data_IF_293525192552
#
_entry.id   IF_293525192552
#
_cell.length_a   1.000
_cell.length_b   1.000
_cell.length_c   1.000
_cell.angle_alpha   90.00
_cell.angle_beta   90.00
_cell.angle_gamma   90.00
#
_symmetry.space_group_name_H-M   'P 1'
#
loop_
_entity.id
_entity.type
_entity.pdbx_description
1 polymer ?
#
# COMPACT_ATOMS: atom_id res chain seq x y z
N UNK A 1 53.36 13.30 18.78
CA UNK A 1 52.30 13.19 18.92
C UNK A 1 51.14 13.29 17.31
N UNK A 2 49.98 12.48 17.26
CA UNK A 2 49.20 12.12 16.41
C UNK A 2 48.00 12.81 16.83
N UNK A 3 47.55 13.55 15.48
CA UNK A 3 46.78 14.78 15.33
C UNK A 3 45.35 14.27 15.50
N UNK A 4 44.59 14.55 16.35
CA UNK A 4 43.08 13.86 16.48
C UNK A 4 41.75 13.72 14.96
N UNK A 5 41.77 13.33 14.81
CA UNK A 5 40.36 13.15 13.93
C UNK A 5 39.02 13.62 14.78
N UNK A 6 38.54 14.56 13.64
CA UNK A 6 36.82 14.76 14.96
C UNK A 6 36.06 13.76 15.10
N UNK A 7 35.53 13.03 16.12
CA UNK A 7 34.41 12.49 16.00
C UNK A 7 33.02 12.91 15.68
N UNK A 8 32.50 12.81 14.61
CA UNK A 8 31.55 13.43 14.18
C UNK A 8 30.52 12.30 13.61
N UNK A 9 29.77 11.76 15.02
CA UNK A 9 28.57 11.02 15.01
C UNK A 9 28.15 9.73 14.36
N UNK A 10 28.12 8.66 14.66
CA UNK A 10 27.99 6.90 14.34
C UNK A 10 25.97 7.58 14.12
N UNK A 11 24.98 8.97 14.32
CA UNK A 11 23.66 8.82 14.51
C UNK A 11 23.03 9.12 13.06
N UNK A 12 23.53 8.96 11.72
CA UNK A 12 22.80 9.33 10.63
C UNK A 12 22.53 7.53 10.11
N UNK A 13 23.14 6.89 10.18
CA UNK A 13 23.46 5.38 9.92
C UNK A 13 21.64 4.33 10.57
N UNK A 14 21.60 4.99 11.50
CA UNK A 14 20.46 4.19 12.61
C UNK A 14 19.02 5.06 11.89
N UNK A 15 19.04 5.82 11.18
CA UNK A 15 18.07 6.93 10.59
C UNK A 15 17.55 5.90 9.77
N UNK A 16 18.01 5.47 8.84
CA UNK A 16 17.69 4.56 7.58
C UNK A 16 16.43 3.34 7.69
N UNK A 17 17.12 2.72 8.97
CA UNK A 17 16.61 1.32 9.02
C UNK A 17 15.46 1.92 10.11
N UNK A 18 15.36 2.67 10.69
CA UNK A 18 14.38 3.04 11.25
C UNK A 18 13.36 4.09 10.54
N UNK A 19 13.54 4.80 9.48
CA UNK A 19 12.83 5.94 8.94
C UNK A 19 11.95 4.30 7.75
N UNK A 20 12.42 3.46 7.13
CA UNK A 20 12.05 3.11 6.51
C UNK A 20 10.53 1.86 7.24
N UNK A 21 10.50 1.35 8.36
CA UNK A 21 9.03 1.18 8.84
C UNK A 21 8.77 2.24 9.30
N UNK A 22 9.29 3.46 9.60
CA UNK A 22 8.27 5.00 9.95
C UNK A 22 7.73 5.82 8.65
N UNK A 23 8.32 5.52 7.70
CA UNK A 23 7.71 5.88 6.07
C UNK A 23 7.02 5.25 5.73
N UNK A 24 7.01 3.31 5.87
CA UNK A 24 5.94 2.54 5.56
C UNK A 24 4.54 2.67 6.54
N UNK A 25 5.05 2.73 7.45
CA UNK A 25 3.58 3.20 8.42
C UNK A 25 2.89 4.53 8.31
N UNK A 26 3.85 5.40 8.02
CA UNK A 26 2.66 6.55 7.62
C UNK A 26 2.22 7.00 6.45
N UNK A 27 2.83 5.99 5.56
CA UNK A 27 2.34 5.53 4.00
C UNK A 27 0.79 5.16 4.75
N UNK A 28 1.32 3.88 5.44
CA UNK A 28 0.18 3.39 5.13
C UNK A 28 -0.85 3.79 6.30
N UNK A 29 -0.69 4.50 6.94
CA UNK A 29 -1.42 5.72 8.29
C UNK A 29 -2.38 6.49 6.90
N UNK A 30 -1.50 6.95 6.17
CA UNK A 30 -2.37 7.70 5.29
C UNK A 30 -3.26 7.21 4.23
N UNK A 31 -2.64 6.30 3.85
CA UNK A 31 -3.52 5.04 2.91
C UNK A 31 -4.98 4.61 4.02
N UNK A 32 -4.76 4.69 5.13
CA UNK A 32 -5.80 3.90 5.95
C UNK A 32 -6.65 5.39 6.13
N UNK A 33 -6.34 6.65 6.55
CA UNK A 33 -6.82 7.79 6.64
C UNK A 33 -7.49 8.40 4.99
N UNK A 34 -7.44 7.96 4.30
CA UNK A 34 -7.81 8.59 2.82
C UNK A 34 -8.61 7.68 2.72
N UNK A 35 -8.93 6.26 3.28
CA UNK A 35 -9.55 4.83 3.16
C UNK A 35 -10.92 4.89 3.88
N UNK A 36 -10.43 5.46 5.37
CA UNK A 36 -11.74 6.12 6.06
C UNK A 36 -12.43 7.33 6.00
N UNK A 37 -11.56 8.58 5.53
CA UNK A 37 -12.09 9.95 5.38
C UNK A 37 -12.94 9.67 4.34
N UNK A 38 -13.13 8.59 3.27
CA UNK A 38 -13.96 8.43 2.19
C UNK A 38 -14.97 7.02 2.69
N UNK A 39 -14.72 6.36 3.71
CA UNK A 39 -16.24 5.98 4.09
C UNK A 39 -17.12 7.07 5.00
N UNK A 40 -17.45 8.45 5.04
CA UNK A 40 -17.78 9.29 5.89
C UNK A 40 -18.50 10.08 4.79
N UNK A 41 -17.99 10.26 3.39
CA UNK A 41 -18.34 10.68 2.09
C UNK A 41 -19.29 10.15 1.73
N UNK A 42 -21.11 10.47 2.10
CA UNK A 42 -22.17 9.68 1.62
C UNK A 42 -22.27 9.57 -0.37
N UNK A 43 -21.91 9.23 -0.98
CA UNK A 43 -22.15 8.93 -2.08
C UNK A 43 -21.87 10.46 -2.99
N UNK A 44 -21.26 11.57 -2.51
CA UNK A 44 -20.63 12.42 -3.14
C UNK A 44 -19.91 12.69 -4.23
N UNK A 45 -18.65 12.00 -3.84
CA UNK A 45 -17.59 11.62 -4.59
C UNK A 45 -17.69 10.89 -5.78
N UNK A 46 -18.38 9.99 -6.26
CA UNK A 46 -18.02 8.93 -7.28
C UNK A 46 -19.53 9.51 -7.81
N UNK A 47 -20.22 9.67 -7.27
CA UNK A 47 -21.68 10.43 -8.16
C UNK A 47 -21.67 12.51 -8.42
N UNK A 48 -21.84 12.43 -10.07
CA UNK A 48 -22.25 14.11 -9.97
C UNK A 48 -23.21 14.05 -11.05
N UNK A 49 -24.03 14.98 -11.29
CA UNK A 49 -24.80 15.77 -12.31
C UNK A 49 -24.12 15.79 -13.75
N UNK A 50 -24.77 14.70 -14.93
CA UNK A 50 -24.21 14.67 -16.06
C UNK A 50 -25.10 15.87 -17.40
N UNK A 51 -24.39 16.51 -18.00
CA UNK A 51 -25.15 17.30 -18.79
C UNK A 51 -26.22 17.87 -18.85
N UNK A 52 -26.26 18.98 -17.51
CA UNK A 52 -27.39 19.46 -16.64
C UNK A 52 -28.67 19.20 -16.81
N UNK A 53 -28.76 17.80 -16.60
CA UNK A 53 -29.59 16.42 -15.90
C UNK A 53 -29.42 16.35 -14.67
N UNK A 54 -30.73 16.20 -13.78
CA UNK A 54 -30.43 15.92 -12.00
C UNK A 54 -29.79 14.55 -11.62
N UNK A 55 -29.64 13.97 -12.56
CA UNK A 55 -29.28 12.28 -12.65
C UNK A 55 -27.85 12.46 -12.54
N UNK A 56 -27.48 11.66 -11.34
CA UNK A 56 -26.52 11.60 -10.95
C UNK A 56 -25.86 10.17 -11.24
N UNK A 57 -24.79 10.41 -12.17
CA UNK A 57 -24.23 9.60 -12.92
C UNK A 57 -22.96 9.04 -12.19
N UNK A 58 -22.43 7.61 -12.27
CA UNK A 58 -21.11 7.68 -11.59
C UNK A 58 -20.13 8.86 -12.64
N UNK A 59 -19.10 9.40 -12.23
CA UNK A 59 -17.95 9.82 -12.66
C UNK A 59 -17.00 8.57 -13.46
N UNK A 60 -16.54 9.05 -14.46
CA UNK A 60 -15.56 8.29 -15.43
C UNK A 60 -14.59 9.31 -15.83
N UNK A 61 -14.04 8.41 -16.24
CA UNK A 61 -12.83 9.59 -17.21
C UNK A 61 -12.12 10.71 -16.47
N UNK A 62 -12.03 10.86 -15.13
CA UNK A 62 -12.13 11.99 -14.74
C UNK A 62 -12.46 13.16 -14.61
N UNK A 63 -13.58 13.08 -14.74
CA UNK A 63 -14.38 14.41 -14.91
C UNK A 63 -14.58 15.05 -13.51
N UNK A 64 -14.58 14.75 -12.51
CA UNK A 64 -14.91 14.81 -11.07
C UNK A 64 -13.36 15.22 -10.65
N UNK A 65 -12.85 16.44 -10.49
CA UNK A 65 -11.85 16.74 -9.77
C UNK A 65 -11.73 15.83 -8.60
N UNK A 66 -12.04 16.37 -7.53
CA UNK A 66 -12.50 15.88 -6.22
C UNK A 66 -12.23 14.44 -6.13
N UNK A 67 -12.98 13.36 -7.13
CA UNK A 67 -13.07 12.15 -7.22
C UNK A 67 -11.49 11.56 -8.17
N UNK A 68 -10.71 12.49 -9.33
CA UNK A 68 -9.68 12.20 -9.52
C UNK A 68 -8.95 12.66 -8.37
N UNK A 69 -8.45 13.36 -7.44
CA UNK A 69 -7.90 13.78 -6.37
C UNK A 69 -7.59 12.31 -5.49
N UNK A 70 -8.96 11.96 -4.88
CA UNK A 70 -8.97 10.84 -4.14
C UNK A 70 -8.59 9.40 -4.92
N UNK A 71 -8.84 9.58 -6.06
CA UNK A 71 -8.54 8.01 -6.52
C UNK A 71 -6.65 7.84 -7.02
N UNK A 72 -6.68 9.23 -7.40
CA UNK A 72 -5.20 9.60 -7.36
C UNK A 72 -4.11 9.15 -6.18
N UNK A 73 -4.42 9.52 -5.10
CA UNK A 73 -3.91 9.76 -4.17
C UNK A 73 -3.73 8.44 -2.88
N UNK A 74 -5.03 7.72 -3.50
CA UNK A 74 -5.02 6.49 -2.79
C UNK A 74 -4.05 5.66 -4.18
N UNK A 75 -4.27 5.75 -5.00
CA UNK A 75 -3.41 4.90 -5.64
C UNK A 75 -1.88 5.48 -5.52
N UNK A 76 -1.46 6.23 -5.47
CA UNK A 76 -0.15 6.50 -5.22
C UNK A 76 0.44 5.70 -3.73
N UNK A 77 -0.23 6.54 -2.72
CA UNK A 77 0.18 5.51 -1.37
C UNK A 77 -0.03 4.04 -1.89
N UNK A 78 -0.85 3.47 -2.63
CA UNK A 78 -0.49 2.13 -2.66
C UNK A 78 0.44 1.50 -3.34
N UNK A 79 0.67 1.85 -4.25
CA UNK A 79 1.79 1.45 -5.23
C UNK A 79 2.85 2.02 -4.26
N UNK A 80 3.27 2.71 -3.45
CA UNK A 80 4.45 3.61 -2.65
C UNK A 80 4.60 2.61 -1.51
N UNK A 81 3.33 2.32 -0.96
CA UNK A 81 3.72 1.19 0.42
C UNK A 81 4.10 0.01 -0.22
N UNK A 82 3.96 -0.36 -0.91
CA UNK A 82 4.04 -1.79 -1.99
C UNK A 82 5.57 -1.46 -2.35
N UNK A 83 6.41 -0.53 -2.66
CA UNK A 83 7.75 -0.28 -2.89
C UNK A 83 8.62 -0.51 -1.64
N UNK A 84 8.37 0.27 -0.56
CA UNK A 84 8.43 0.82 0.92
C UNK A 84 8.87 -0.47 1.48
N UNK A 85 7.57 -2.01 1.33
CA UNK A 85 7.64 -3.10 1.62
C UNK A 85 8.92 -3.69 0.95
N UNK A 86 9.03 -3.58 -0.77
CA UNK A 86 10.21 -4.29 -1.31
C UNK A 86 11.39 -3.95 -0.44
N UNK A 87 11.83 -2.26 -0.59
CA UNK A 87 12.95 -1.97 0.31
C UNK A 87 13.02 -2.09 1.55
N UNK A 88 12.37 -2.44 2.51
CA UNK A 88 12.20 -3.17 3.81
C UNK A 88 13.17 -4.48 3.55
N UNK A 89 12.19 -5.12 2.65
CA UNK A 89 12.88 -6.74 2.19
C UNK A 89 14.21 -6.81 1.78
N UNK A 90 14.55 -5.83 1.16
CA UNK A 90 15.68 -5.40 0.41
C UNK A 90 17.26 -5.18 1.87
N UNK A 91 16.30 -4.37 2.69
CA UNK A 91 17.08 -4.12 3.95
C UNK A 91 17.86 -5.09 4.91
N UNK A 92 16.37 -5.56 4.61
CA UNK A 92 16.60 -6.75 5.81
C UNK A 92 17.63 -8.03 4.77
N UNK A 93 17.17 -8.26 3.65
CA UNK A 93 18.24 -9.58 2.38
C UNK A 93 20.00 -8.57 3.27
N UNK A 94 19.90 -7.31 3.12
CA UNK A 94 21.42 -7.09 3.20
C UNK A 94 22.07 -7.15 3.94
N UNK A 95 21.20 -6.94 5.56
CA UNK A 95 21.99 -7.18 6.88
C UNK A 95 21.71 -8.81 7.31
N UNK A 96 21.16 -9.38 6.61
CA UNK A 96 20.96 -10.42 6.97
C UNK A 96 22.68 -11.68 5.90
N UNK A 97 22.14 -11.55 4.99
CA UNK A 97 23.41 -11.86 3.85
C UNK A 97 24.55 -10.97 3.72
N UNK A 98 24.80 -10.00 3.69
CA UNK A 98 25.88 -8.94 3.43
C UNK A 98 26.42 -8.59 4.73
N UNK A 99 26.25 -8.76 5.76
CA UNK A 99 26.52 -8.18 7.22
C UNK A 99 26.36 -6.76 6.65
N UNK A 100 25.70 -6.12 5.96
CA UNK A 100 25.64 -4.36 6.18
C UNK A 100 25.20 -3.90 6.80
N UNK A 101 26.24 -2.83 7.70
CA UNK A 101 25.35 -2.13 9.04
C UNK A 101 24.67 -1.07 8.17
N UNK A 102 24.07 -0.15 9.18
CA UNK A 102 22.86 0.34 9.52
C UNK A 102 23.29 1.88 7.76
N UNK A 103 25.17 2.22 8.26
CA UNK A 103 24.92 3.23 7.82
C UNK A 103 26.01 2.50 5.94
N UNK A 104 25.80 1.29 5.28
CA UNK A 104 25.97 1.07 4.27
C UNK A 104 24.71 1.49 3.36
N UNK A 105 23.80 0.98 4.09
CA UNK A 105 22.44 0.92 3.57
C UNK A 105 22.09 2.91 3.55
N UNK A 106 22.67 3.28 4.73
CA UNK A 106 21.85 4.85 4.76
C UNK A 106 22.95 5.75 3.09
N UNK A 107 23.66 5.07 3.06
CA UNK A 107 24.09 5.52 1.77
C UNK A 107 23.27 5.30 0.53
N UNK A 108 22.73 4.61 0.46
CA UNK A 108 21.64 4.17 -0.61
C UNK A 108 20.33 4.92 -0.32
N UNK A 109 20.53 5.72 0.71
CA UNK A 109 18.73 6.34 0.62
C UNK A 109 18.30 7.15 -0.54
N UNK A 110 19.14 7.97 -0.99
CA UNK A 110 18.86 8.57 -1.89
C UNK A 110 18.20 8.04 -3.11
N UNK A 111 18.75 7.20 -3.85
CA UNK A 111 18.43 6.34 -4.27
C UNK A 111 16.95 5.05 -4.40
N UNK A 112 17.02 4.95 -3.03
CA UNK A 112 15.69 4.45 -2.68
C UNK A 112 14.09 5.22 -2.25
N UNK A 113 14.74 6.20 -1.90
CA UNK A 113 13.59 7.55 -1.62
C UNK A 113 13.40 7.63 -3.49
N UNK A 114 13.86 8.24 -4.29
CA UNK A 114 13.98 8.92 -5.91
C UNK A 114 12.98 7.29 -6.08
N UNK A 115 13.30 5.92 -6.09
CA UNK A 115 12.56 5.46 -6.56
C UNK A 115 11.30 5.04 -5.91
N UNK A 116 11.36 5.31 -4.31
CA UNK A 116 10.30 4.95 -4.29
C UNK A 116 8.72 5.57 -4.22
N UNK A 117 9.29 7.04 -4.63
CA UNK A 117 8.21 8.12 -4.35
C UNK A 117 8.10 8.52 -6.12
N UNK A 118 9.17 8.14 -7.03
CA UNK A 118 9.35 8.51 -8.20
C UNK A 118 8.41 7.60 -9.26
N UNK A 119 8.61 6.59 -8.83
CA UNK A 119 7.69 5.33 -9.52
C UNK A 119 6.16 5.37 -8.88
N UNK A 120 5.18 5.60 -8.37
CA UNK A 120 4.13 6.01 -7.81
C UNK A 120 3.79 7.24 -8.62
N UNK A 121 4.75 8.05 -8.94
CA UNK A 121 3.96 9.13 -9.31
C UNK A 121 4.27 9.08 -10.66
N UNK A 122 5.01 8.50 -11.16
CA UNK A 122 4.81 8.81 -12.73
C UNK A 122 3.80 7.56 -12.96
N UNK A 123 3.24 6.49 -12.05
CA UNK A 123 2.77 5.41 -12.70
C UNK A 123 0.86 6.39 -12.31
N UNK A 124 1.05 7.39 -11.47
CA UNK A 124 -0.27 8.25 -11.15
C UNK A 124 -0.56 9.28 -12.36
N UNK A 125 0.38 9.98 -13.14
CA UNK A 125 0.47 10.42 -13.70
C UNK A 125 0.29 9.41 -15.48
N UNK A 126 0.30 8.35 -15.31
CA UNK A 126 0.00 7.60 -16.44
C UNK A 126 -1.49 7.09 -16.36
N UNK A 127 -1.68 7.26 -15.06
CA UNK A 127 -3.39 6.64 -15.26
C UNK A 127 -4.20 7.82 -15.42
N UNK A 128 -3.79 9.23 -15.15
CA UNK A 128 -4.73 10.37 -15.07
C UNK A 128 -4.58 10.45 -16.62
N UNK A 129 -3.49 10.81 -17.10
CA UNK A 129 -3.08 10.97 -18.53
C UNK A 129 -4.24 9.84 -19.67
N UNK A 130 -4.30 8.66 -19.11
CA UNK A 130 -5.01 7.29 -19.46
C UNK A 130 -6.87 7.33 -19.47
N UNK A 131 -7.08 8.72 -18.42
CA UNK A 131 -8.15 8.36 -17.84
C UNK A 131 -9.34 7.15 -17.65
N UNK A 132 -8.21 6.72 -16.85
CA UNK A 132 -8.51 5.24 -16.59
C UNK A 132 -8.96 5.07 -14.80
N UNK A 133 -9.61 6.51 -14.44
CA UNK A 133 -10.21 6.50 -12.86
C UNK A 133 -11.49 6.47 -13.37
N UNK A 134 -12.21 5.56 -12.70
CA UNK A 134 -13.96 5.58 -12.46
C UNK A 134 -13.78 5.54 -11.10
N UNK A 135 -15.60 6.01 -10.47
CA UNK A 135 -16.25 5.84 -9.32
C UNK A 135 -16.72 4.37 -9.14
N UNK A 136 -16.41 4.08 -8.12
CA UNK A 136 -16.94 2.62 -7.40
C UNK A 136 -18.19 2.91 -6.85
N UNK A 137 -19.67 2.21 -7.46
CA UNK A 137 -20.86 2.28 -6.71
C UNK A 137 -21.00 1.64 -5.48
N UNK A 138 -20.30 0.67 -5.27
CA UNK A 138 -19.80 0.09 -4.27
C UNK A 138 -19.42 0.97 -2.78
N UNK A 139 -18.66 1.38 -2.88
CA UNK A 139 -17.73 2.13 -1.78
C UNK A 139 -17.92 3.63 -1.98
N UNK A 140 -18.59 4.22 -2.94
CA UNK A 140 -18.80 5.87 -3.32
C UNK A 140 -16.96 6.27 -3.26
N UNK A 141 -16.65 5.87 -3.93
CA UNK A 141 -15.02 6.66 -4.05
C UNK A 141 -14.68 6.41 -5.70
N UNK A 142 -14.04 7.25 -5.71
CA UNK A 142 -13.20 6.77 -7.10
C UNK A 142 -11.77 6.07 -7.28
N UNK A 143 -11.89 4.96 -7.70
CA UNK A 143 -10.47 4.02 -8.10
C UNK A 143 -10.10 3.90 -9.73
N UNK A 144 -9.02 3.56 -9.63
CA UNK A 144 -8.05 2.76 -10.74
C UNK A 144 -8.97 1.61 -11.32
N UNK A 145 -9.66 1.96 -12.63
CA UNK A 145 -10.00 0.47 -13.20
C UNK A 145 -11.32 -0.31 -12.86
N UNK A 146 -12.45 0.72 -11.74
CA UNK A 146 -13.36 -0.07 -11.66
C UNK A 146 -14.28 -0.57 -12.88
N UNK A 147 -13.85 0.26 -13.77
CA UNK A 147 -14.70 0.20 -15.30
C UNK A 147 -13.49 -0.99 -16.12
N UNK A 148 -12.72 -0.32 -15.68
CA UNK A 148 -12.14 -0.85 -17.10
C UNK A 148 -11.03 -2.16 -16.25
N UNK A 149 -11.66 -3.25 -17.31
CA UNK A 149 -10.44 -4.51 -16.68
C UNK A 149 -9.02 -4.55 -16.83
N UNK A 150 -8.45 -4.08 -18.06
CA UNK A 150 -7.12 -3.70 -18.78
C UNK A 150 -6.57 -2.91 -17.49
N UNK A 151 -6.86 -2.01 -17.41
CA UNK A 151 -6.63 -0.60 -16.35
C UNK A 151 -6.46 -1.42 -14.85
N UNK A 152 -7.01 -1.98 -14.62
CA UNK A 152 -7.13 -2.58 -13.39
C UNK A 152 -6.08 -3.49 -13.25
N UNK A 153 -5.74 -4.44 -14.09
CA UNK A 153 -4.57 -5.61 -14.48
C UNK A 153 -3.69 -5.19 -14.68
N UNK A 154 -2.97 -3.87 -15.56
CA UNK A 154 -1.67 -2.91 -15.57
C UNK A 154 -1.36 -2.67 -14.32
N UNK A 155 -2.50 -1.47 -14.24
CA UNK A 155 -1.47 -0.46 -13.29
C UNK A 155 -1.88 -1.19 -11.51
N UNK A 156 -2.69 -2.04 -11.24
CA UNK A 156 -3.29 -2.31 -10.00
C UNK A 156 -2.29 -3.43 -9.76
N UNK A 157 -2.92 -4.79 -10.37
CA UNK A 157 -2.18 -6.07 -10.33
C UNK A 157 -1.14 -6.51 -10.60
N UNK A 158 -0.42 -5.84 -12.06
CA UNK A 158 0.97 -6.23 -11.82
C UNK A 158 2.19 -5.49 -11.12
N UNK A 159 1.91 -4.06 -10.97
CA UNK A 159 3.16 -3.33 -9.77
C UNK A 159 2.73 -4.23 -8.60
N UNK A 160 1.64 -4.96 -8.15
CA UNK A 160 1.32 -5.15 -6.69
C UNK A 160 2.07 -6.52 -6.41
N UNK A 161 2.05 -7.72 -7.56
CA UNK A 161 2.20 -8.73 -7.89
C UNK A 161 3.47 -8.43 -8.11
N UNK A 162 4.09 -7.71 -8.63
CA UNK A 162 5.68 -7.27 -9.06
C UNK A 162 6.27 -7.44 -7.84
N UNK A 163 5.74 -6.29 -7.24
CA UNK A 163 6.44 -6.31 -5.35
C UNK A 163 6.46 -7.31 -4.61
N UNK A 164 5.22 -8.10 -4.14
CA UNK A 164 5.15 -9.32 -4.14
C UNK A 164 6.31 -10.46 -3.95
N UNK A 165 6.29 -10.55 -5.27
CA UNK A 165 6.99 -11.43 -6.22
C UNK A 165 8.42 -11.35 -5.32
N UNK A 166 8.90 -10.22 -6.08
CA UNK A 166 10.16 -9.47 -5.41
C UNK A 166 10.84 -9.68 -4.37
N UNK A 167 10.02 -9.32 -3.30
CA UNK A 167 9.72 -9.10 -1.89
C UNK A 167 9.91 -10.40 -1.35
N UNK A 168 9.68 -11.62 -1.46
CA UNK A 168 9.37 -12.81 -1.49
C UNK A 168 10.95 -13.39 -1.46
N UNK A 169 11.27 -13.37 -2.74
CA UNK A 169 12.83 -13.75 -2.98
C UNK A 169 13.61 -13.36 -2.57
N UNK A 170 13.39 -12.04 -2.05
CA UNK A 170 14.31 -11.31 -1.16
C UNK A 170 14.18 -12.24 0.18
N UNK A 171 12.85 -11.86 0.85
CA UNK A 171 12.78 -12.65 2.19
C UNK A 171 13.58 -14.40 1.68
N UNK A 172 12.85 -14.96 0.85
CA UNK A 172 13.66 -16.06 0.99
C UNK A 172 15.46 -16.29 0.71
N UNK A 173 15.75 -15.43 0.11
CA UNK A 173 17.36 -15.76 -0.16
C UNK A 173 17.85 -14.91 1.41
N UNK A 174 16.92 -14.34 2.15
CA UNK A 174 17.95 -14.11 3.29
C UNK A 174 17.39 -14.99 4.90
N UNK A 175 15.94 -16.02 4.51
CA UNK A 175 15.74 -16.83 5.48
C UNK A 175 16.74 -17.85 5.12
N UNK A 176 17.26 -18.57 3.82
CA UNK A 176 18.02 -19.82 3.67
C UNK A 176 19.73 -19.18 4.06
N UNK A 177 19.93 -18.40 3.86
CA UNK A 177 20.99 -17.60 4.25
C UNK A 177 21.34 -18.12 6.08
N UNK A 178 20.56 -17.50 6.63
CA UNK A 178 20.28 -17.21 8.29
C UNK A 178 20.37 -19.18 8.35
N UNK A 179 19.87 -19.91 7.62
CA UNK A 179 20.02 -21.21 8.02
C UNK A 179 20.92 -21.76 7.69
N UNK A 180 21.65 -21.60 6.95
CA UNK A 180 23.09 -22.15 6.69
C UNK A 180 24.16 -21.59 7.47
N UNK A 181 24.03 -20.47 7.77
CA UNK A 181 25.16 -20.09 9.21
C UNK A 181 24.56 -20.48 10.35
N UNK A 182 23.01 -21.19 10.68
CA UNK A 182 23.29 -21.47 11.93
C UNK A 182 23.74 -23.20 11.83
N UNK A 183 23.17 -24.20 10.27
CA UNK A 183 23.99 -25.37 10.98
C UNK A 183 25.46 -25.28 10.73
N UNK A 184 26.29 -23.91 10.72
CA UNK A 184 27.78 -24.15 10.89
C UNK A 184 27.86 -23.76 12.25
N UNK A 185 27.25 -22.44 13.30
CA UNK A 185 27.48 -22.43 14.28
C UNK A 185 27.38 -23.03 15.56
N UNK A 186 26.21 -23.91 15.07
CA UNK A 186 25.61 -25.01 16.24
C UNK A 186 27.00 -25.97 16.98
N UNK A 187 28.30 -25.88 16.68
CA UNK A 187 29.50 -26.06 16.86
C UNK A 187 30.17 -25.19 18.25
N UNK A 188 29.94 -23.61 18.13
CA UNK A 188 30.81 -23.21 19.40
C UNK A 188 29.14 -22.47 19.90
N UNK A 189 29.60 -22.74 21.70
CA UNK A 189 28.81 -22.00 22.33
C UNK A 189 28.44 -19.99 21.76
N UNK A 190 27.11 -19.91 22.45
CA UNK A 190 26.55 -18.71 21.50
C UNK A 190 26.21 -17.52 22.60
N UNK A 191 27.07 -16.41 22.62
CA UNK A 191 27.07 -15.20 23.33
C UNK A 191 25.29 -14.61 23.25
N UNK A 192 25.33 -13.91 24.42
CA UNK A 192 23.72 -13.42 24.68
C UNK A 192 23.77 -12.26 23.68
N UNK A 193 24.77 -11.31 23.25
CA UNK A 193 24.74 -9.96 22.88
C UNK A 193 24.51 -10.55 21.43
N UNK A 194 24.64 -11.99 20.66
CA UNK A 194 24.39 -12.45 19.51
C UNK A 194 22.71 -13.04 19.07
N UNK A 195 22.33 -13.19 20.77
CA UNK A 195 20.96 -13.82 20.67
C UNK A 195 19.84 -12.57 20.54
N UNK A 196 20.75 -11.61 20.84
CA UNK A 196 19.59 -9.71 21.31
C UNK A 196 19.53 -9.48 19.28
N UNK A 197 20.16 -9.65 19.02
CA UNK A 197 20.83 -9.05 17.02
C UNK A 197 19.88 -10.05 16.35
N UNK A 198 20.03 -11.44 16.90
CA UNK A 198 19.46 -12.14 15.77
C UNK A 198 17.61 -12.23 16.12
N UNK A 199 17.15 -11.47 17.59
CA UNK A 199 15.65 -11.79 17.06
C UNK A 199 15.16 -10.49 16.75
N UNK A 200 16.02 -9.16 16.99
CA UNK A 200 15.49 -7.97 16.06
C UNK A 200 15.66 -8.56 15.10
N UNK A 201 16.52 -9.14 14.05
CA UNK A 201 16.49 -9.70 12.97
C UNK A 201 15.48 -10.27 12.49
N UNK A 202 15.04 -11.61 13.24
CA UNK A 202 13.96 -12.15 13.43
C UNK A 202 12.15 -11.47 13.05
N UNK A 203 12.33 -10.82 14.19
CA UNK A 203 10.94 -10.00 14.50
C UNK A 203 10.69 -9.38 13.30
N UNK A 204 11.76 -8.44 12.30
CA UNK A 204 11.44 -7.75 11.22
C UNK A 204 10.94 -8.71 10.47
N UNK A 205 12.07 -9.61 10.00
CA UNK A 205 11.72 -10.74 9.30
C UNK A 205 10.10 -11.42 9.23
N UNK A 206 9.70 -11.52 10.58
CA UNK A 206 8.03 -11.94 11.06
C UNK A 206 7.01 -10.87 10.38
N UNK A 207 7.42 -9.57 10.31
CA UNK A 207 6.70 -8.13 9.91
C UNK A 207 6.63 -8.13 8.90
N UNK A 208 7.60 -8.34 8.04
CA UNK A 208 7.55 -8.54 6.60
C UNK A 208 6.96 -9.73 5.87
N UNK A 209 6.68 -10.59 6.67
CA UNK A 209 5.78 -12.31 6.05
C UNK A 209 4.81 -11.55 6.37
N UNK A 210 3.78 -11.04 7.66
CA UNK A 210 2.71 -10.57 7.69
C UNK A 210 1.89 -9.81 7.05
N UNK A 211 3.06 -9.06 6.41
CA UNK A 211 2.36 -8.41 5.36
C UNK A 211 1.95 -8.80 4.02
N UNK A 212 2.36 -9.94 3.54
CA UNK A 212 2.62 -10.83 2.29
C UNK A 212 0.72 -11.44 2.30
N UNK A 213 0.14 -11.98 3.28
CA UNK A 213 -1.05 -12.79 3.75
C UNK A 213 -2.06 -11.86 2.89
N UNK A 214 -2.25 -10.66 3.70
CA UNK A 214 -3.09 -9.69 3.41
C UNK A 214 -3.36 -9.04 2.03
N UNK A 215 -2.14 -8.78 1.26
CA UNK A 215 -1.53 -7.89 0.24
C UNK A 215 -1.57 -9.29 -0.78
N UNK A 216 -1.40 -10.62 -0.35
CA UNK A 216 -1.58 -11.93 -1.78
C UNK A 216 -3.24 -11.41 -1.91
N UNK A 217 -3.91 -11.73 -0.23
CA UNK A 217 -5.65 -11.81 -0.70
C UNK A 217 -6.04 -10.94 -1.73
N UNK A 218 -5.73 -9.58 -1.45
CA UNK A 218 -6.12 -8.44 -2.13
C UNK A 218 -5.90 -8.37 -3.51
N UNK A 219 -4.00 -9.48 -4.44
CA UNK A 219 -4.30 -9.19 -5.44
C UNK A 219 -5.05 -10.46 -5.91
N UNK A 220 -5.18 -11.19 -5.01
CA UNK A 220 -6.25 -12.54 -5.91
C UNK A 220 -7.47 -11.93 -6.09
N UNK A 221 -7.87 -11.39 -5.12
CA UNK A 221 -8.98 -10.36 -5.57
C UNK A 221 -9.62 -9.70 -6.61
N UNK A 222 -8.53 -8.71 -6.80
CA UNK A 222 -8.30 -7.92 -8.19
C UNK A 222 -8.43 -8.50 -9.28
N UNK A 223 -7.15 -9.70 -9.45
CA UNK A 223 -7.43 -10.70 -10.74
C UNK A 223 -8.58 -11.46 -10.49
N UNK A 224 -9.39 -11.62 -9.40
CA UNK A 224 -10.72 -11.81 -10.15
C UNK A 224 -12.15 -11.15 -10.63
N UNK A 225 -11.46 -9.75 -10.07
CA UNK A 225 -12.54 -8.72 -10.63
C UNK A 225 -12.29 -8.40 -11.90
N UNK A 226 -10.84 -8.11 -12.60
CA UNK A 226 -10.25 -8.38 -13.75
C UNK A 226 -10.80 -9.45 -14.70
N UNK A 227 -11.07 -10.50 -14.16
CA UNK A 227 -11.47 -11.83 -15.26
C UNK A 227 -12.67 -11.61 -14.96
N UNK A 228 -13.69 -11.31 -14.28
CA UNK A 228 -15.30 -11.66 -14.49
C UNK A 228 -15.93 -9.92 -14.58
N UNK A 229 -14.86 -8.42 -14.73
CA UNK A 229 -15.51 -7.77 -15.08
C UNK A 229 -16.26 -7.32 -16.51
N UNK A 230 -15.76 -8.59 -17.33
CA UNK A 230 -16.33 -8.17 -18.93
C UNK A 230 -18.21 -8.99 -18.60
N UNK A 231 -17.99 -9.66 -17.76
CA UNK A 231 -19.46 -10.37 -17.77
C UNK A 231 -20.49 -9.70 -16.51
N UNK A 232 -19.45 -9.30 -16.10
CA UNK A 232 -20.33 -8.04 -15.05
C UNK A 232 -21.01 -7.04 -15.83
N UNK A 233 -20.20 -6.18 -16.61
CA UNK A 233 -20.52 -5.13 -17.09
C UNK A 233 -21.90 -5.91 -18.39
N UNK A 234 -21.64 -6.63 -19.43
CA UNK A 234 -22.56 -7.25 -20.52
C UNK A 234 -23.83 -7.65 -19.50
N UNK A 235 -23.97 -8.49 -18.50
CA UNK A 235 -24.68 -8.48 -17.63
C UNK A 235 -25.68 -7.35 -17.26
N UNK A 236 -25.06 -6.62 -16.50
CA UNK A 236 -25.44 -4.96 -16.21
C UNK A 236 -26.16 -3.99 -17.62
N UNK A 237 -25.85 -3.79 -18.75
CA UNK A 237 -25.94 -3.50 -19.55
C UNK A 237 -27.25 -4.52 -20.28
N UNK A 238 -27.47 -5.74 -19.86
CA UNK A 238 -28.76 -6.37 -20.33
C UNK A 238 -29.92 -5.79 -19.49
N UNK A 239 -29.54 -5.79 -18.01
CA UNK A 239 -30.77 -5.30 -17.23
C UNK A 239 -31.19 -4.67 -17.44
N UNK A 240 -30.13 -3.45 -17.87
CA UNK A 240 -30.91 -2.07 -17.75
C UNK A 240 -31.23 -1.92 -19.22
N UNK A 241 -30.84 -2.39 -20.23
CA UNK A 241 -32.14 -2.84 -21.81
C UNK A 241 -33.00 -3.17 -21.22
N UNK A 242 -33.50 -4.00 -20.94
CA UNK A 242 -34.50 -4.54 -20.54
C UNK A 242 -35.47 -3.94 -19.72
N UNK A 243 -35.27 -3.03 -19.02
CA UNK A 243 -35.98 -2.21 -17.66
C UNK A 243 -36.85 -1.48 -18.20
N UNK A 244 -37.83 -1.37 -17.73
CA UNK A 244 -38.87 -0.40 -17.62
C UNK A 244 -38.56 0.82 -18.26
N UNK A 245 -37.56 1.70 -17.56
CA UNK A 245 -37.55 2.98 -17.60
C UNK A 245 -36.33 3.13 -18.08
N UNK A 246 -35.82 2.20 -19.26
CA UNK A 246 -34.87 1.85 -20.13
C UNK A 246 -34.62 3.13 -21.00
N UNK A 247 -35.49 3.92 -21.49
CA UNK A 247 -35.20 5.11 -22.15
C UNK A 247 -34.19 6.19 -21.18
N UNK A 248 -34.63 6.38 -19.83
CA UNK A 248 -33.62 7.08 -18.48
C UNK A 248 -32.14 6.65 -18.64
N UNK A 249 -31.76 5.60 -18.80
CA UNK A 249 -30.25 4.71 -19.45
C UNK A 249 -30.13 5.35 -20.76
N UNK A 250 -30.64 5.80 -21.53
CA UNK A 250 -30.12 6.38 -23.09
C UNK A 250 -30.58 4.84 -24.35
N UNK A 251 -31.35 4.37 -23.66
CA UNK A 251 -31.30 3.00 -24.85
C UNK A 251 -32.87 3.53 -25.65
N UNK A 252 -32.69 3.52 -26.89
CA UNK A 252 -33.78 4.29 -27.73
C UNK A 252 -34.05 2.84 -28.23
N UNK A 253 -33.33 1.85 -28.65
CA UNK A 253 -33.50 0.73 -29.67
C UNK A 253 -34.42 0.19 -29.19
N UNK A 254 -35.32 -0.73 -30.25
CA UNK A 254 -36.44 -1.97 -29.42
C UNK A 254 -36.03 -2.65 -28.33
N UNK A 255 -36.86 -3.41 -27.95
CA UNK A 255 -36.37 -4.41 -26.85
C UNK A 255 -36.00 -6.16 -27.34
N UNK A 256 -36.45 -6.48 -28.58
CA UNK A 256 -35.91 -7.31 -29.27
C UNK A 256 -34.85 -6.78 -29.73
N UNK A 257 -33.98 -6.30 -29.98
CA UNK A 257 -32.68 -6.16 -29.75
C UNK A 257 -31.29 -6.21 -28.63
N UNK A 258 -32.18 -5.75 -27.45
CA UNK A 258 -31.09 -6.29 -26.44
C UNK A 258 -31.22 -7.56 -26.44
N UNK A 259 -29.74 -8.14 -26.10
CA UNK A 259 -29.48 -9.51 -26.17
C UNK A 259 -30.39 -9.98 -24.85
N UNK A 260 -31.05 -10.85 -25.35
CA UNK A 260 -32.32 -11.98 -24.68
C UNK A 260 -31.51 -13.35 -23.68
N UNK A 261 -30.16 -13.16 -23.63
CA UNK A 261 -29.29 -14.20 -23.27
C UNK A 261 -29.27 -14.55 -21.65
N UNK A 262 -30.78 -13.87 -20.99
CA UNK A 262 -30.99 -14.39 -19.46
C UNK A 262 -30.69 -15.63 -18.75
N UNK A 263 -30.66 -16.74 -19.69
CA UNK A 263 -30.22 -18.01 -19.23
C UNK A 263 -29.02 -18.13 -18.69
N UNK A 264 -27.67 -17.17 -18.79
CA UNK A 264 -27.08 -16.82 -18.72
C UNK A 264 -25.98 -15.39 -17.85
N UNK A 265 -27.13 -15.23 -17.04
CA UNK A 265 -26.63 -14.06 -16.57
C UNK A 265 -25.88 -14.45 -15.15
N UNK A 266 -24.82 -14.42 -15.43
CA UNK A 266 -23.64 -14.34 -14.51
C UNK A 266 -24.00 -13.60 -13.24
N UNK A 267 -24.14 -14.29 -12.14
CA UNK A 267 -24.00 -13.94 -11.01
C UNK A 267 -23.42 -12.54 -10.94
N UNK A 268 -23.76 -11.18 -10.32
CA UNK A 268 -22.98 -10.38 -10.36
C UNK A 268 -22.04 -10.30 -9.52
N UNK A 269 -20.94 -8.85 -9.31
CA UNK A 269 -19.91 -8.81 -8.30
C UNK A 269 -20.18 -9.42 -7.24
N UNK A 270 -19.61 -10.54 -6.50
CA UNK A 270 -19.80 -10.48 -4.98
C UNK A 270 -19.52 -9.69 -3.92
N UNK A 271 -20.78 -8.63 -3.68
CA UNK A 271 -20.43 -8.21 -2.65
C UNK A 271 -18.87 -8.24 -1.22
N UNK A 272 -19.41 -9.61 -0.98
CA UNK A 272 -18.13 -9.67 0.38
C UNK A 272 -16.74 -9.99 -0.75
N UNK A 273 -16.43 -10.38 -1.83
CA UNK A 273 -15.09 -10.28 -2.46
C UNK A 273 -14.78 -8.99 -2.32
N UNK A 274 -15.30 -7.52 -2.88
CA UNK A 274 -15.02 -6.31 -2.28
C UNK A 274 -14.59 -6.13 -1.41
N UNK A 275 -15.44 -6.55 -0.50
CA UNK A 275 -14.92 -5.90 1.31
C UNK A 275 -13.59 -6.49 1.73
N UNK A 276 -13.47 -7.94 0.94
CA UNK A 276 -12.26 -8.57 1.31
C UNK A 276 -11.23 -7.64 1.25
N UNK A 277 -11.46 -7.29 -0.09
CA UNK A 277 -10.30 -6.49 -0.64
C UNK A 277 -9.72 -4.87 0.46
N UNK A 278 -10.75 -4.53 1.03
CA UNK A 278 -10.34 -3.49 1.80
C UNK A 278 -9.84 -3.90 3.05
N UNK A 279 -11.02 -4.57 3.34
CA UNK A 279 -9.98 -5.33 4.75
C UNK A 279 -8.87 -5.81 4.72
N UNK A 280 -8.71 -6.22 3.74
CA UNK A 280 -7.01 -6.95 3.58
C UNK A 280 -6.38 -5.75 3.41
N UNK A 281 -6.68 -4.73 2.76
CA UNK A 281 -5.76 -3.36 2.59
C UNK A 281 -6.02 -2.71 3.96
N UNK A 282 -7.04 -2.56 4.96
CA UNK A 282 -7.18 -2.02 5.99
C UNK A 282 -6.02 -2.74 7.22
N UNK A 283 -5.74 -3.48 7.24
CA UNK A 283 -5.24 -4.52 7.82
C UNK A 283 -3.99 -5.01 7.75
N UNK A 284 -3.27 -4.42 6.75
CA UNK A 284 -1.72 -3.93 6.04
C UNK A 284 -1.30 -2.84 7.33
N UNK A 285 -2.93 -1.84 7.31
CA UNK A 285 -2.16 -0.37 7.80
C UNK A 285 -2.27 -0.51 9.02
N UNK A 286 -2.96 -1.72 10.07
CA UNK A 286 -3.26 -1.83 11.66
C UNK A 286 -1.91 -2.25 12.12
N UNK A 287 -1.53 -3.89 11.12
CA UNK A 287 -0.40 -4.10 11.40
C UNK A 287 1.20 -3.30 11.65
N UNK A 288 1.01 -2.06 10.92
CA UNK A 288 2.02 -1.62 10.62
C UNK A 288 2.22 -0.31 11.88
N UNK A 289 0.84 -0.31 12.36
CA UNK A 289 0.34 1.16 13.15
C UNK A 289 0.97 0.15 14.43
N UNK A 290 0.54 -0.79 14.92
CA UNK A 290 0.77 -1.63 16.09
C UNK A 290 2.20 -1.99 16.46
N UNK A 291 3.05 -1.60 15.22
CA UNK A 291 4.71 -2.04 15.01
C UNK A 291 5.45 -0.56 15.97
N UNK A 292 4.51 0.77 15.29
CA UNK A 292 5.32 1.65 15.40
C UNK A 292 5.14 2.14 17.48
N UNK A 293 3.94 1.45 18.00
CA UNK A 293 3.37 1.68 19.07
C UNK A 293 3.98 0.57 19.96
N UNK A 294 5.57 0.98 19.98
CA UNK A 294 6.19 0.28 20.91
C UNK A 294 6.22 1.41 22.54
N UNK A 295 6.56 0.47 23.91
CA UNK A 295 6.62 1.22 25.17
C UNK A 295 7.95 2.42 24.19
N UNK A 296 8.70 1.98 23.74
CA UNK A 296 10.05 2.84 23.40
C UNK A 296 9.42 3.95 22.68
N UNK A 297 8.38 4.00 22.12
CA UNK A 297 8.03 4.71 20.86
C UNK A 297 7.45 5.77 22.37
N UNK A 298 6.24 5.83 23.03
CA UNK A 298 5.44 6.08 23.70
C UNK A 298 6.72 6.30 25.35
N UNK A 299 8.01 6.80 25.22
CA UNK A 299 8.85 7.31 26.30
C UNK A 299 9.12 7.83 25.39
N UNK A 300 9.58 7.70 24.02
CA UNK A 300 10.33 8.89 23.24
C UNK A 300 8.98 9.99 23.28
N UNK A 301 8.11 10.01 22.85
CA UNK A 301 6.77 10.84 22.71
C UNK A 301 6.72 11.61 24.09
N UNK A 302 6.43 11.02 25.66
CA UNK A 302 6.48 11.83 26.37
C UNK A 302 7.64 12.48 26.96
N UNK A 303 9.05 12.38 26.59
CA UNK A 303 10.28 12.79 26.40
C UNK A 303 10.06 14.39 25.76
N UNK A 304 9.51 14.20 24.35
CA UNK A 304 9.22 15.27 23.83
C UNK A 304 8.43 16.61 24.31
N UNK A 305 6.93 15.04 24.31
CA UNK A 305 5.73 16.04 25.16
C UNK A 305 6.74 17.09 26.16
N UNK A 306 7.10 16.22 27.49
CA UNK A 306 7.81 17.10 28.45
C UNK A 306 8.88 18.10 28.01
N UNK A 307 9.68 18.16 26.92
CA UNK A 307 10.49 18.91 26.79
C UNK A 307 9.73 20.24 25.90
N UNK A 308 8.75 20.28 24.85
CA UNK A 308 7.90 21.33 24.64
C UNK A 308 7.12 21.87 25.22
N UNK A 309 6.14 20.88 26.10
CA UNK A 309 5.11 21.76 27.15
C UNK A 309 5.91 21.97 28.64
N UNK A 310 6.71 21.35 29.32
CA UNK A 310 7.08 21.42 30.37
C UNK A 310 8.45 22.72 30.14
N UNK A 311 8.64 23.00 29.21
CA UNK A 311 10.39 23.62 29.17
C UNK A 311 11.20 23.17 30.13
N UNK A 312 11.45 21.88 30.41
CA UNK A 312 12.78 21.17 31.24
C UNK A 312 13.87 21.05 30.21
N UNK A 313 14.08 22.39 29.67
CA UNK A 313 15.59 22.58 29.71
C UNK A 313 16.24 22.18 30.75
N UNK A 314 17.18 20.75 30.96
CA UNK A 314 18.07 20.62 31.76
C UNK A 314 19.29 19.35 30.59
N UNK A 315 20.10 20.02 30.19
CA UNK A 315 21.13 19.65 29.67
C UNK A 315 22.07 20.02 30.89
N UNK A 316 22.71 18.69 31.77
CA UNK A 316 23.35 18.81 32.49
C UNK A 316 24.96 18.54 31.33
N UNK A 317 25.82 19.79 31.43
CA UNK A 317 26.82 19.49 30.66
C UNK A 317 27.95 19.15 32.23
N UNK A 318 27.76 17.76 32.37
CA UNK A 318 29.33 17.02 33.63
C UNK A 318 30.47 17.93 33.17
N UNK A 319 31.10 19.43 33.18
CA UNK A 319 32.58 19.08 33.19
C UNK A 319 32.58 18.95 34.63
N UNK A 320 33.21 17.88 34.54
CA UNK A 320 34.64 17.75 35.57
C UNK A 320 35.36 16.42 35.58
#
# INVERSE_FOLDING_TARGET
>A
MPVRQPILHPLIGAGVLRQTPSSLSAILDWRMGCGMLCVVGEDSFACGPYGGTPQLLVAQGGEGTTCSALAVAHYYFTIASSMWWVVLCLAWFLAANRKWGAESIAGLAPYLHAACWGFPALLSVIVLVTNSIDGDVFTGICSVGNLQPKALLYYLFLPLTGCIILGLFLLACGICSMMRIRTYIKLQHADVDKNIRKLEKLIVSGFAVMYVLPTAASAAVLCYQAIQMPSWIDTLYTLRCLHPDRIKFGFTMPRTSCSQRIDSISPGPELVLIFIKYLCQLIVGITCAVWICSAKTVASYQKAYARVILQRAAVATDEH
#
